data_IF_082722180814
#
_entry.id   IF_082722180814
#
_cell.length_a   1.000
_cell.length_b   1.000
_cell.length_c   1.000
_cell.angle_alpha   90.00
_cell.angle_beta   90.00
_cell.angle_gamma   90.00
#
_symmetry.space_group_name_H-M   'P 1'
#
loop_
_entity.id
_entity.type
_entity.pdbx_description
1 polymer ?
#
# COMPACT_ATOMS: atom_id res chain seq x y z
N UNK A 1 -25.82 36.70 -27.14
CA UNK A 1 -24.99 37.31 -28.26
C UNK A 1 -23.80 37.12 -27.70
N UNK A 2 -22.55 36.13 -27.12
CA UNK A 2 -21.56 36.76 -26.48
C UNK A 2 -20.85 35.41 -26.05
N UNK A 3 -20.90 34.24 -26.88
CA UNK A 3 -19.45 32.59 -26.82
C UNK A 3 -18.99 33.27 -28.18
N UNK A 4 -17.50 33.53 -27.46
CA UNK A 4 -15.78 33.96 -28.07
C UNK A 4 -15.63 34.69 -27.27
N UNK A 5 -14.89 34.06 -26.13
CA UNK A 5 -13.40 34.23 -25.89
C UNK A 5 -12.95 33.08 -24.78
N UNK A 6 -12.44 32.16 -25.53
CA UNK A 6 -12.17 31.08 -24.31
C UNK A 6 -11.04 30.51 -24.41
N UNK A 7 -9.86 31.73 -25.30
CA UNK A 7 -8.79 30.77 -26.10
C UNK A 7 -7.97 31.47 -25.99
N UNK A 8 -6.91 32.14 -24.97
CA UNK A 8 -6.10 33.17 -24.80
C UNK A 8 -5.31 32.97 -23.71
N UNK A 9 -5.67 31.67 -22.87
CA UNK A 9 -4.81 32.10 -21.49
C UNK A 9 -3.76 30.48 -21.51
N UNK A 10 -3.81 30.01 -22.89
CA UNK A 10 -2.76 29.05 -22.90
C UNK A 10 -1.19 29.85 -23.29
N UNK A 11 -1.24 31.04 -24.36
CA UNK A 11 0.15 31.62 -24.68
C UNK A 11 0.68 32.11 -23.80
N UNK A 12 -0.22 33.15 -22.48
CA UNK A 12 0.22 33.76 -21.38
C UNK A 12 1.36 32.84 -20.20
N UNK A 13 1.04 31.42 -20.62
CA UNK A 13 2.11 30.73 -19.84
C UNK A 13 3.62 29.87 -20.38
N UNK A 14 3.57 29.85 -21.71
CA UNK A 14 4.39 29.83 -22.47
C UNK A 14 5.72 30.99 -22.73
N UNK A 15 4.96 32.39 -22.74
CA UNK A 15 5.71 33.43 -23.11
C UNK A 15 6.51 33.52 -21.36
N UNK A 16 6.20 32.94 -19.88
CA UNK A 16 6.47 33.52 -19.03
C UNK A 16 8.15 32.58 -19.18
N UNK A 17 8.10 31.45 -19.72
CA UNK A 17 9.38 30.38 -19.73
C UNK A 17 10.57 31.00 -21.01
N UNK A 18 10.03 31.86 -21.38
CA UNK A 18 11.43 32.53 -22.56
C UNK A 18 12.28 33.07 -21.90
N UNK A 19 11.78 34.03 -21.15
CA UNK A 19 12.91 34.97 -20.78
C UNK A 19 14.04 34.13 -19.67
N UNK A 20 14.13 33.13 -19.12
CA UNK A 20 14.71 32.45 -18.23
C UNK A 20 15.41 31.39 -18.20
N UNK A 21 17.05 31.51 -18.63
CA UNK A 21 17.87 30.30 -19.20
C UNK A 21 17.38 28.86 -18.21
N UNK A 22 16.69 28.01 -18.55
CA UNK A 22 16.31 26.83 -17.65
C UNK A 22 17.39 26.27 -18.12
N UNK A 23 18.38 25.94 -18.67
CA UNK A 23 19.22 25.03 -19.31
C UNK A 23 20.01 24.28 -17.76
N UNK A 24 19.87 24.84 -16.72
CA UNK A 24 20.67 24.21 -15.34
C UNK A 24 19.60 23.11 -14.99
N UNK A 25 18.39 23.36 -15.23
CA UNK A 25 17.02 22.75 -14.35
C UNK A 25 16.09 21.61 -15.38
N UNK A 26 16.65 21.81 -16.60
CA UNK A 26 15.72 20.80 -17.80
C UNK A 26 15.65 19.60 -17.47
N UNK A 27 16.71 18.89 -17.26
CA UNK A 27 16.91 17.54 -16.53
C UNK A 27 15.68 17.48 -15.26
N UNK A 28 15.37 17.98 -14.57
CA UNK A 28 14.26 17.69 -13.81
C UNK A 28 13.19 18.28 -14.04
N UNK A 29 13.21 19.01 -14.45
CA UNK A 29 11.61 19.50 -15.41
C UNK A 29 11.27 18.36 -16.49
N UNK A 30 11.86 17.23 -17.00
CA UNK A 30 12.03 16.77 -17.67
C UNK A 30 11.37 15.27 -16.81
N UNK A 31 12.15 15.06 -15.63
CA UNK A 31 11.99 14.26 -15.07
C UNK A 31 10.38 14.15 -13.84
N UNK A 32 10.22 15.52 -13.60
CA UNK A 32 9.19 15.83 -13.20
C UNK A 32 7.59 15.10 -14.24
N UNK A 33 7.87 15.74 -15.49
CA UNK A 33 6.74 15.00 -16.71
C UNK A 33 7.01 13.86 -16.16
N UNK A 34 8.02 13.64 -16.74
CA UNK A 34 7.69 12.11 -16.93
C UNK A 34 7.40 11.25 -15.50
N UNK A 35 7.15 11.88 -14.48
CA UNK A 35 6.34 11.37 -13.46
C UNK A 35 4.98 11.70 -13.47
N UNK A 36 4.51 12.33 -14.03
CA UNK A 36 2.94 12.98 -14.21
C UNK A 36 2.87 11.76 -15.92
N UNK A 37 3.40 11.59 -16.79
CA UNK A 37 3.00 11.24 -18.34
C UNK A 37 4.07 9.79 -18.52
N UNK A 38 4.74 9.39 -17.70
CA UNK A 38 5.47 8.18 -18.17
C UNK A 38 5.11 6.82 -18.71
N UNK A 39 5.40 5.77 -19.04
CA UNK A 39 5.20 4.80 -20.11
C UNK A 39 3.78 3.67 -19.62
N UNK A 40 3.44 3.63 -18.08
CA UNK A 40 2.27 2.88 -17.53
C UNK A 40 1.06 3.74 -17.15
N UNK A 41 1.03 5.20 -17.57
CA UNK A 41 -0.22 5.79 -17.93
C UNK A 41 -1.01 5.46 -18.83
N UNK A 42 -2.24 5.12 -18.75
CA UNK A 42 -3.28 4.83 -19.71
C UNK A 42 -4.02 5.84 -19.98
N UNK A 43 -4.43 6.95 -19.19
CA UNK A 43 -5.33 8.23 -19.39
C UNK A 43 -5.04 8.98 -20.34
N UNK A 44 -3.53 8.89 -20.80
CA UNK A 44 -3.26 10.38 -21.77
C UNK A 44 -2.97 9.58 -23.50
N UNK A 45 -3.76 10.32 -24.59
CA UNK A 45 -3.92 10.00 -25.47
C UNK A 45 -2.56 10.70 -26.18
N UNK A 46 -2.42 10.58 -27.83
CA UNK A 46 -1.23 11.34 -28.32
C UNK A 46 -1.53 12.51 -28.34
N UNK A 47 -2.56 13.25 -28.51
CA UNK A 47 -2.96 14.36 -28.96
C UNK A 47 -2.56 15.40 -27.69
N UNK A 48 -2.19 14.89 -26.47
CA UNK A 48 -2.32 15.41 -24.97
C UNK A 48 -0.44 15.69 -25.01
N UNK A 49 0.05 14.96 -25.69
CA UNK A 49 1.71 14.87 -25.79
C UNK A 49 2.22 16.01 -26.65
N UNK A 50 1.52 16.56 -27.94
CA UNK A 50 1.66 17.66 -28.46
C UNK A 50 2.35 19.03 -27.96
N UNK A 51 1.81 19.52 -27.13
CA UNK A 51 2.41 20.43 -26.52
C UNK A 51 3.78 20.18 -25.71
N UNK A 52 4.22 18.88 -25.33
CA UNK A 52 5.19 18.13 -24.59
C UNK A 52 6.37 18.13 -25.66
N UNK A 53 5.99 17.90 -26.98
CA UNK A 53 7.04 18.06 -27.98
C UNK A 53 7.88 19.40 -28.06
N UNK A 54 7.00 20.55 -28.22
CA UNK A 54 6.95 21.26 -28.26
C UNK A 54 8.24 22.32 -27.14
N UNK A 55 7.93 21.92 -25.81
CA UNK A 55 8.73 22.02 -24.41
C UNK A 55 10.31 21.07 -24.71
N UNK A 56 10.08 19.78 -25.40
CA UNK A 56 11.34 19.19 -25.66
C UNK A 56 12.05 20.10 -26.52
N UNK A 57 11.47 20.29 -28.17
CA UNK A 57 12.24 20.79 -28.72
C UNK A 57 13.01 22.48 -28.41
N UNK A 58 11.84 23.27 -27.44
CA UNK A 58 12.49 24.92 -26.90
C UNK A 58 13.26 24.29 -25.44
N UNK A 59 13.73 23.28 -24.84
CA UNK A 59 14.25 23.45 -24.06
C UNK A 59 15.94 22.15 -23.93
N UNK A 60 15.78 21.89 -25.52
CA UNK A 60 16.73 21.14 -26.55
C UNK A 60 17.51 21.68 -27.63
N UNK A 61 17.66 22.84 -27.54
CA UNK A 61 17.60 23.74 -29.18
C UNK A 61 19.26 23.18 -29.68
N UNK A 62 19.83 22.48 -29.39
CA UNK A 62 21.06 21.70 -29.16
C UNK A 62 21.16 21.60 -30.31
N UNK A 63 22.04 21.71 -31.34
CA UNK A 63 22.08 21.25 -33.01
C UNK A 63 23.12 20.01 -32.62
N UNK A 64 23.82 20.17 -31.75
CA UNK A 64 24.90 18.66 -31.37
C UNK A 64 23.77 17.85 -30.24
N UNK A 65 23.95 16.51 -31.02
CA UNK A 65 23.29 15.09 -29.86
C UNK A 65 24.49 15.81 -28.46
N UNK A 66 23.27 15.16 -27.53
CA UNK A 66 24.48 15.36 -26.12
C UNK A 66 24.57 13.93 -25.98
N UNK A 67 25.57 13.89 -25.09
CA UNK A 67 26.79 12.99 -24.51
C UNK A 67 25.80 11.67 -23.87
N UNK A 68 26.01 10.80 -23.72
CA UNK A 68 25.47 9.85 -22.76
C UNK A 68 25.77 9.73 -21.03
N UNK A 69 25.31 10.05 -20.49
CA UNK A 69 25.74 10.14 -18.79
C UNK A 69 26.06 9.03 -18.76
N UNK A 70 27.19 9.18 -17.20
CA UNK A 70 27.54 7.82 -16.72
C UNK A 70 26.59 7.27 -15.87
N UNK A 71 26.79 6.18 -16.05
CA UNK A 71 25.45 5.49 -15.14
C UNK A 71 25.65 4.88 -13.55
N UNK A 72 26.79 5.43 -13.10
CA UNK A 72 27.35 5.69 -11.65
C UNK A 72 27.00 6.66 -11.28
N UNK A 73 26.70 7.69 -12.08
CA UNK A 73 26.20 8.96 -11.72
C UNK A 73 24.74 9.29 -10.65
N UNK A 74 23.91 9.38 -10.10
CA UNK A 74 22.70 9.27 -9.46
C UNK A 74 21.78 10.34 -10.72
N UNK A 75 22.54 11.42 -10.97
CA UNK A 75 22.44 12.43 -12.03
C UNK A 75 21.50 11.79 -13.21
N UNK A 76 22.54 10.44 -13.69
CA UNK A 76 21.80 9.50 -15.18
C UNK A 76 20.28 9.35 -15.11
N UNK A 77 19.54 9.45 -14.46
CA UNK A 77 18.41 9.11 -14.52
C UNK A 77 17.73 10.70 -15.21
N UNK A 78 17.68 11.54 -14.14
CA UNK A 78 16.91 12.82 -14.67
C UNK A 78 17.81 13.23 -16.12
N UNK A 79 18.86 12.57 -16.33
CA UNK A 79 19.25 13.32 -18.13
C UNK A 79 19.11 12.35 -18.73
N UNK A 80 18.43 11.33 -18.81
CA UNK A 80 18.07 10.38 -19.86
C UNK A 80 16.61 10.46 -19.59
N UNK A 81 15.72 11.08 -18.62
CA UNK A 81 14.28 11.21 -18.42
C UNK A 81 13.84 11.74 -19.89
N UNK A 82 14.46 12.25 -20.57
CA UNK A 82 13.91 13.16 -22.32
C UNK A 82 13.79 11.79 -22.95
N UNK A 83 14.88 11.01 -23.08
CA UNK A 83 14.70 10.13 -23.62
C UNK A 83 13.68 8.54 -23.20
N UNK A 84 13.59 8.50 -21.90
CA UNK A 84 12.37 7.82 -21.94
C UNK A 84 11.31 8.78 -22.20
N UNK A 85 10.85 9.88 -21.86
CA UNK A 85 9.39 10.62 -22.08
C UNK A 85 9.50 10.70 -23.75
N UNK A 86 10.23 10.75 -24.81
CA UNK A 86 10.71 10.50 -25.76
C UNK A 86 9.76 9.46 -26.52
N UNK A 87 10.24 7.94 -25.80
CA UNK A 87 9.91 6.89 -26.07
C UNK A 87 8.56 6.85 -25.99
N UNK A 88 7.69 7.41 -24.54
CA UNK A 88 6.19 7.63 -24.51
C UNK A 88 5.72 7.85 -25.76
N UNK A 89 6.19 9.17 -25.71
CA UNK A 89 5.31 9.72 -26.90
C UNK A 89 5.44 9.17 -28.39
N UNK A 90 6.44 8.28 -28.34
CA UNK A 90 6.73 7.64 -29.75
C UNK A 90 5.73 6.68 -29.93
N UNK A 91 6.12 5.76 -28.83
CA UNK A 91 5.01 4.35 -28.59
C UNK A 91 3.35 4.97 -29.12
N UNK A 92 2.66 5.82 -28.38
CA UNK A 92 1.51 6.55 -28.34
C UNK A 92 1.34 6.79 -29.64
N UNK A 93 2.25 7.59 -30.33
CA UNK A 93 2.27 7.77 -31.84
C UNK A 93 1.99 6.95 -32.75
N UNK A 94 2.97 6.12 -32.73
CA UNK A 94 3.21 4.54 -32.94
C UNK A 94 1.71 3.76 -33.55
N UNK A 95 1.08 3.73 -31.98
CA UNK A 95 -0.33 3.29 -31.88
C UNK A 95 -1.48 4.07 -32.96
N UNK A 96 -1.03 5.06 -32.94
CA UNK A 96 -2.09 6.04 -34.36
C UNK A 96 -1.49 5.69 -35.24
N UNK A 97 -0.47 5.01 -35.59
CA UNK A 97 0.04 4.92 -36.90
C UNK A 97 0.80 6.43 -37.18
N UNK A 98 1.02 7.26 -36.49
CA UNK A 98 1.95 8.30 -36.48
C UNK A 98 3.90 7.59 -36.26
N UNK A 99 4.72 8.25 -37.40
CA UNK A 99 5.79 7.89 -37.40
C UNK A 99 6.42 9.45 -36.58
N UNK A 100 7.28 9.66 -35.48
CA UNK A 100 7.98 11.06 -35.41
C UNK A 100 9.17 10.51 -35.68
N UNK A 101 10.07 11.74 -36.27
CA UNK A 101 11.50 11.69 -35.97
C UNK A 101 12.17 12.19 -35.05
N UNK A 102 13.53 11.36 -34.83
CA UNK A 102 14.32 11.58 -33.73
C UNK A 102 14.43 13.04 -33.41
N UNK A 103 14.71 13.89 -32.15
CA UNK A 103 15.10 15.36 -32.19
C UNK A 103 16.18 15.24 -32.00
N UNK A 104 17.31 15.92 -33.01
CA UNK A 104 18.76 15.42 -33.02
C UNK A 104 19.54 15.29 -31.88
N UNK A 105 19.25 16.53 -31.01
CA UNK A 105 19.68 16.99 -29.88
C UNK A 105 19.52 15.81 -28.54
N UNK A 106 18.41 14.66 -29.00
CA UNK A 106 18.48 13.79 -27.88
C UNK A 106 18.89 12.00 -28.19
N UNK A 107 19.35 12.53 -29.50
CA UNK A 107 19.10 11.19 -30.61
C UNK A 107 20.26 9.97 -29.68
N UNK A 108 21.65 10.42 -29.34
CA UNK A 108 22.59 9.48 -28.48
C UNK A 108 21.69 8.68 -27.49
N UNK A 109 20.97 9.28 -26.73
CA UNK A 109 20.40 8.93 -25.43
C UNK A 109 19.47 8.52 -25.84
N UNK A 110 18.42 8.36 -26.78
CA UNK A 110 17.20 7.85 -27.59
C UNK A 110 18.21 6.33 -27.79
N UNK A 111 19.31 6.47 -29.03
CA UNK A 111 20.47 5.22 -28.96
C UNK A 111 20.20 4.23 -27.66
N UNK A 112 21.08 5.01 -27.11
CA UNK A 112 21.43 4.35 -25.65
C UNK A 112 20.58 3.37 -25.04
N UNK A 113 19.56 3.98 -24.87
CA UNK A 113 18.37 3.80 -24.42
C UNK A 113 18.03 2.26 -25.35
N UNK A 114 17.71 2.44 -26.38
CA UNK A 114 17.56 1.57 -27.71
C UNK A 114 18.29 0.60 -27.58
N UNK A 115 19.45 0.28 -27.34
CA UNK A 115 20.50 -0.77 -27.12
C UNK A 115 20.76 -1.25 -25.78
N UNK A 116 20.66 -0.63 -25.03
CA UNK A 116 20.27 -1.27 -23.69
C UNK A 116 19.16 -2.17 -23.35
N UNK A 117 17.97 -1.76 -23.95
CA UNK A 117 16.64 -2.55 -24.16
C UNK A 117 17.21 -4.06 -25.18
N UNK A 118 17.51 -3.34 -26.30
CA UNK A 118 18.03 -4.78 -27.33
C UNK A 118 18.63 -5.95 -26.31
N UNK A 119 19.74 -5.39 -25.06
CA UNK A 119 20.40 -6.10 -24.68
C UNK A 119 19.68 -6.86 -23.66
N UNK A 120 18.74 -6.33 -23.29
CA UNK A 120 18.00 -6.71 -22.08
C UNK A 120 17.46 -8.03 -22.53
N UNK A 121 16.57 -8.19 -23.80
CA UNK A 121 16.13 -9.45 -24.07
C UNK A 121 16.60 -11.06 -24.29
N UNK A 122 18.04 -10.46 -23.83
CA UNK A 122 18.82 -12.01 -24.01
C UNK A 122 18.94 -12.18 -22.69
N UNK A 123 18.60 -13.55 -22.16
CA UNK A 123 18.93 -13.74 -20.85
C UNK A 123 20.77 -14.18 -20.94
N UNK A 124 21.31 -13.62 -20.20
CA UNK A 124 22.62 -13.74 -19.75
C UNK A 124 23.95 -12.60 -19.77
N UNK A 125 23.47 -11.26 -20.37
CA UNK A 125 24.20 -10.51 -21.04
C UNK A 125 24.52 -9.13 -20.35
N UNK A 126 24.15 -8.53 -19.45
CA UNK A 126 24.25 -7.71 -18.44
C UNK A 126 24.89 -7.91 -17.16
N UNK A 127 26.13 -7.66 -16.32
CA UNK A 127 25.81 -7.20 -15.21
C UNK A 127 25.01 -6.42 -15.40
N UNK A 128 23.89 -6.26 -14.42
CA UNK A 128 22.67 -5.65 -14.15
C UNK A 128 23.10 -4.22 -12.87
N UNK A 129 23.56 -3.07 -13.49
CA UNK A 129 23.34 -2.08 -12.27
C UNK A 129 22.02 -1.88 -12.43
N UNK A 130 21.82 -1.50 -11.58
CA UNK A 130 20.43 -0.58 -11.05
C UNK A 130 20.28 0.14 -11.38
N UNK A 131 20.43 0.84 -12.03
CA UNK A 131 20.15 2.33 -12.82
C UNK A 131 20.12 2.00 -14.17
N UNK A 132 20.54 0.71 -15.00
CA UNK A 132 20.02 0.22 -16.75
C UNK A 132 18.60 -0.29 -16.41
N UNK A 133 18.39 -1.18 -14.95
CA UNK A 133 16.77 -1.31 -14.76
C UNK A 133 16.05 -0.31 -14.29
N UNK A 134 16.27 0.58 -14.01
CA UNK A 134 15.38 1.43 -13.42
C UNK A 134 15.36 2.27 -14.79
N UNK A 135 16.25 2.34 -15.78
CA UNK A 135 16.03 3.35 -16.59
C UNK A 135 15.22 2.52 -17.80
N UNK A 136 14.84 0.82 -18.35
CA UNK A 136 14.07 0.13 -18.81
C UNK A 136 12.37 0.29 -17.77
N UNK A 137 12.71 0.14 -16.35
CA UNK A 137 11.14 0.38 -16.26
C UNK A 137 10.48 1.46 -16.24
N UNK A 138 10.63 2.81 -16.66
CA UNK A 138 10.23 3.94 -16.79
C UNK A 138 10.18 3.80 -18.39
N UNK A 139 11.04 3.48 -19.42
CA UNK A 139 11.21 3.14 -20.88
C UNK A 139 9.88 2.12 -21.38
N UNK A 140 9.91 1.14 -20.40
CA UNK A 140 9.22 -0.23 -21.28
C UNK A 140 8.34 -1.00 -20.17
N UNK A 141 7.61 -0.34 -19.64
CA UNK A 141 7.01 -1.22 -17.92
C UNK A 141 6.59 -2.48 -18.32
N UNK A 142 6.04 -2.87 -19.82
CA UNK A 142 4.70 -3.68 -19.95
C UNK A 142 6.07 -5.03 -20.11
N UNK A 143 7.31 -4.66 -20.52
CA UNK A 143 8.55 -5.52 -21.51
C UNK A 143 9.18 -6.08 -20.21
N UNK A 144 9.51 -5.29 -19.50
CA UNK A 144 10.56 -5.03 -18.43
C UNK A 144 10.03 -5.96 -16.83
N UNK A 145 8.72 -5.57 -16.18
CA UNK A 145 8.02 -5.67 -15.04
C UNK A 145 8.12 -7.27 -14.89
N UNK A 146 7.70 -8.60 -16.06
CA UNK A 146 7.76 -10.22 -15.88
C UNK A 146 9.65 -10.37 -15.16
N UNK A 147 10.26 -9.45 -16.52
CA UNK A 147 11.88 -9.41 -16.38
C UNK A 147 12.31 -9.18 -14.91
N UNK A 148 11.75 -8.06 -14.54
CA UNK A 148 12.12 -7.55 -13.19
C UNK A 148 12.06 -8.80 -12.25
N UNK A 149 10.12 -9.06 -11.93
CA UNK A 149 10.13 -9.51 -11.09
C UNK A 149 10.70 -11.39 -11.44
N UNK A 150 11.07 -11.79 -12.72
CA UNK A 150 11.85 -12.82 -12.51
C UNK A 150 13.55 -13.10 -12.00
N UNK A 151 13.97 -11.81 -11.72
CA UNK A 151 15.31 -11.86 -11.35
C UNK A 151 14.82 -11.48 -10.26
N UNK A 152 14.69 -11.16 -9.05
CA UNK A 152 13.91 -10.88 -7.21
C UNK A 152 13.27 -11.54 -7.23
N UNK A 153 12.44 -12.78 -7.93
CA UNK A 153 11.44 -13.03 -7.02
C UNK A 153 11.45 -14.82 -7.51
N UNK A 154 12.01 -15.28 -8.40
CA UNK A 154 11.75 -16.13 -9.67
C UNK A 154 11.07 -16.47 -10.69
N UNK A 155 11.16 -17.22 -11.35
CA UNK A 155 10.11 -17.86 -12.10
C UNK A 155 9.04 -18.81 -11.73
N UNK A 156 8.25 -18.41 -11.33
CA UNK A 156 6.65 -19.51 -11.05
C UNK A 156 6.82 -20.14 -12.50
N UNK A 157 7.31 -20.91 -12.81
CA UNK A 157 6.93 -21.74 -14.00
C UNK A 157 6.07 -23.29 -13.48
N UNK A 158 4.21 -23.10 -13.29
CA UNK A 158 3.67 -23.63 -12.38
C UNK A 158 4.10 -25.41 -13.39
N UNK A 159 4.28 -25.21 -14.59
CA UNK A 159 4.02 -26.52 -15.75
C UNK A 159 5.09 -27.38 -15.49
N UNK A 160 6.50 -26.92 -15.05
CA UNK A 160 7.62 -28.03 -14.81
C UNK A 160 8.38 -28.12 -14.14
N UNK A 161 8.25 -28.84 -12.55
CA UNK A 161 9.03 -28.68 -11.52
C UNK A 161 10.28 -28.15 -10.97
N UNK A 162 11.18 -27.62 -12.05
CA UNK A 162 12.07 -27.16 -11.80
C UNK A 162 11.72 -25.50 -11.68
N UNK A 163 11.95 -24.86 -10.10
CA UNK A 163 11.50 -23.67 -10.00
C UNK A 163 13.02 -23.29 -10.40
N UNK A 164 13.38 -21.94 -11.12
CA UNK A 164 14.65 -21.23 -11.08
C UNK A 164 14.63 -20.57 -9.79
N UNK A 165 15.51 -20.42 -8.65
CA UNK A 165 15.80 -19.25 -7.90
C UNK A 165 15.95 -18.14 -8.18
N UNK A 166 15.56 -17.32 -7.03
CA UNK A 166 15.61 -15.63 -7.48
C UNK A 166 17.02 -15.63 -7.99
N UNK A 167 17.66 -14.52 -8.22
CA UNK A 167 19.30 -14.45 -8.51
C UNK A 167 19.63 -13.47 -7.05
N UNK A 168 18.54 -12.88 -7.01
CA UNK A 168 18.92 -11.95 -6.14
C UNK A 168 17.81 -12.36 -4.34
N UNK A 169 18.57 -12.57 -3.23
CA UNK A 169 18.55 -13.18 -1.82
C UNK A 169 18.01 -11.35 -1.30
N UNK A 170 18.24 -10.13 -1.88
CA UNK A 170 17.95 -9.10 -1.30
C UNK A 170 16.66 -8.53 -1.42
N UNK A 171 16.17 -7.64 -1.35
CA UNK A 171 14.77 -6.86 -1.71
C UNK A 171 15.18 -5.87 -2.57
N UNK A 172 14.51 -5.36 -3.58
CA UNK A 172 14.89 -4.53 -4.35
C UNK A 172 15.02 -2.83 -3.57
N UNK A 173 16.51 -2.33 -3.76
CA UNK A 173 16.90 -1.48 -2.93
C UNK A 173 15.86 -0.01 -2.99
N UNK A 174 16.35 0.73 -2.34
CA UNK A 174 15.08 2.04 -2.04
C UNK A 174 16.01 3.13 -3.26
N UNK A 175 17.21 2.87 -3.28
CA UNK A 175 18.10 3.66 -4.37
C UNK A 175 17.44 3.29 -5.83
N UNK A 176 17.65 2.07 -6.04
CA UNK A 176 16.76 1.65 -7.19
C UNK A 176 14.78 2.21 -7.13
N UNK A 177 14.11 2.09 -6.49
CA UNK A 177 12.87 2.58 -6.47
C UNK A 177 12.94 4.12 -6.69
N UNK A 178 13.64 5.07 -6.28
CA UNK A 178 13.99 6.10 -6.13
C UNK A 178 13.77 6.54 -7.55
N UNK A 179 14.66 5.84 -8.42
CA UNK A 179 15.35 6.21 -9.81
C UNK A 179 13.72 5.91 -10.72
N UNK A 180 12.91 4.83 -9.90
CA UNK A 180 11.52 4.41 -11.23
C UNK A 180 10.45 5.32 -10.83
N UNK A 181 9.65 5.49 -11.77
CA UNK A 181 8.73 6.94 -12.01
C UNK A 181 7.56 5.80 -11.26
N UNK A 182 6.46 7.05 -10.58
CA UNK A 182 5.44 6.56 -10.20
C UNK A 182 4.55 5.30 -10.89
N UNK A 183 4.16 5.66 -12.66
CA UNK A 183 3.63 4.69 -13.39
C UNK A 183 4.17 3.59 -13.13
N UNK A 184 5.36 3.40 -13.37
CA UNK A 184 5.89 2.36 -13.34
C UNK A 184 6.21 1.69 -12.09
N UNK A 185 6.10 2.06 -10.62
CA UNK A 185 6.23 1.54 -9.34
C UNK A 185 4.54 1.32 -9.66
N UNK A 186 3.75 1.80 -9.52
CA UNK A 186 2.13 1.35 -10.03
C UNK A 186 1.87 -0.06 -10.46
N UNK A 187 2.89 0.11 -11.70
CA UNK A 187 2.48 -1.17 -12.71
C UNK A 187 3.15 -2.37 -11.48
N UNK A 188 4.45 -2.16 -10.89
CA UNK A 188 5.09 -3.23 -10.60
C UNK A 188 4.21 -3.63 -8.98
N UNK A 189 3.49 -2.87 -8.25
CA UNK A 189 2.57 -2.79 -7.21
C UNK A 189 1.20 -3.63 -7.67
N UNK A 190 0.53 -3.39 -9.00
CA UNK A 190 -0.17 -4.25 -9.61
C UNK A 190 0.02 -5.62 -9.84
N UNK A 191 1.11 -5.85 -10.39
CA UNK A 191 1.81 -7.08 -10.60
C UNK A 191 1.95 -7.76 -9.93
N UNK A 192 2.91 -7.19 -8.68
CA UNK A 192 3.17 -8.02 -7.57
C UNK A 192 1.84 -8.66 -6.83
N UNK A 193 0.56 -7.49 -6.66
CA UNK A 193 -0.81 -8.01 -6.25
C UNK A 193 -1.22 -9.03 -7.17
N UNK A 194 -0.87 -9.49 -8.89
CA UNK A 194 -1.31 -10.17 -9.71
C UNK A 194 -0.66 -11.78 -9.01
N UNK A 195 0.18 -11.75 -8.64
CA UNK A 195 1.23 -12.78 -8.48
C UNK A 195 0.89 -13.27 -7.22
N UNK A 196 0.58 -12.53 -6.06
CA UNK A 196 0.06 -13.44 -4.78
C UNK A 196 -1.19 -13.36 -5.35
N UNK A 197 -2.39 -12.84 -5.54
CA UNK A 197 -3.48 -13.46 -5.80
C UNK A 197 -3.16 -15.14 -6.83
N UNK A 198 -2.38 -15.27 -7.64
CA UNK A 198 -1.70 -16.31 -8.49
C UNK A 198 -1.40 -17.32 -7.32
N UNK A 199 -0.95 -16.96 -5.95
CA UNK A 199 -0.32 -18.29 -5.71
C UNK A 199 -0.93 -18.99 -5.01
N UNK A 200 -0.53 -20.44 -5.24
CA UNK A 200 -1.35 -21.89 -4.50
C UNK A 200 -1.37 -21.87 -3.06
N UNK A 201 -2.70 -21.98 -2.18
CA UNK A 201 -3.03 -22.12 -0.81
C UNK A 201 -1.89 -23.09 -0.25
N UNK A 202 -1.04 -22.17 1.18
CA UNK A 202 -0.21 -23.23 1.48
C UNK A 202 1.28 -22.80 1.42
N UNK A 203 1.10 -21.58 0.49
CA UNK A 203 2.36 -21.51 0.21
C UNK A 203 2.69 -19.81 1.36
N UNK A 204 3.95 -19.23 1.87
CA UNK A 204 4.54 -17.95 2.24
C UNK A 204 5.10 -17.21 1.15
N UNK A 205 5.12 -15.73 1.33
CA UNK A 205 5.69 -15.03 0.63
C UNK A 205 7.16 -15.18 1.44
N UNK A 206 8.07 -14.94 -0.36
CA UNK A 206 9.49 -14.25 0.24
C UNK A 206 9.85 -13.20 0.70
N UNK A 207 10.39 -13.96 2.02
CA UNK A 207 10.91 -11.94 2.43
C UNK A 207 10.99 -11.31 1.51
N UNK A 208 11.95 -11.13 0.85
CA UNK A 208 12.22 -10.06 -0.57
C UNK A 208 11.31 -9.94 -0.95
N UNK A 209 10.00 -10.64 -1.41
CA UNK A 209 9.13 -10.28 -2.42
C UNK A 209 8.05 -9.06 -1.57
N UNK A 210 7.99 -9.53 -0.07
CA UNK A 210 7.02 -8.86 0.99
C UNK A 210 7.67 -7.59 1.58
N UNK A 211 8.98 -7.63 1.35
CA UNK A 211 9.99 -6.26 2.12
C UNK A 211 10.05 -5.55 0.50
N UNK A 212 9.83 -5.49 -0.29
CA UNK A 212 9.90 -5.15 -1.81
C UNK A 212 8.75 -4.88 -2.01
N UNK A 213 7.54 -5.22 -1.53
CA UNK A 213 6.03 -4.69 -1.78
C UNK A 213 5.50 -3.98 -0.48
N UNK A 214 6.10 -3.92 0.56
CA UNK A 214 6.01 -2.99 1.75
C UNK A 214 6.41 -1.66 1.21
N UNK A 215 8.10 -1.22 1.03
CA UNK A 215 8.38 -0.11 0.09
C UNK A 215 7.87 0.46 -0.53
N UNK A 216 7.38 -0.53 -1.60
CA UNK A 216 6.43 0.40 -3.06
C UNK A 216 5.12 1.03 -2.47
N UNK A 217 4.73 0.51 -1.37
CA UNK A 217 3.31 0.52 -0.28
C UNK A 217 3.44 1.87 0.72
N UNK A 218 4.23 1.98 0.47
CA UNK A 218 5.18 2.70 2.02
C UNK A 218 5.21 4.03 1.34
N UNK A 219 5.41 3.81 -0.25
CA UNK A 219 5.83 5.72 -0.45
C UNK A 219 4.32 6.27 -1.07
N UNK A 220 3.37 6.32 0.02
CA UNK A 220 2.42 6.87 0.07
C UNK A 220 1.38 6.76 -1.63
N UNK A 221 1.36 5.09 -1.99
CA UNK A 221 0.48 4.91 -3.16
C UNK A 221 -0.73 4.53 -2.29
N UNK A 222 -1.64 5.39 -2.26
CA UNK A 222 -3.21 5.09 -1.96
C UNK A 222 -3.85 4.34 -2.50
N UNK A 223 -3.43 4.28 -3.69
CA UNK A 223 -4.24 3.35 -4.95
C UNK A 223 -3.94 1.69 -4.73
N UNK A 224 -2.68 1.74 -4.29
CA UNK A 224 -2.21 0.24 -3.83
C UNK A 224 -2.56 -0.46 -2.81
N UNK A 225 -2.53 0.54 -1.63
CA UNK A 225 -3.30 -0.11 -0.20
C UNK A 225 -4.76 -0.63 -0.54
N UNK A 226 -5.13 0.29 -1.33
CA UNK A 226 -6.56 0.25 -1.86
C UNK A 226 -7.01 -1.05 -2.35
N UNK A 227 -5.83 -1.13 -3.78
CA UNK A 227 -6.12 -2.91 -3.90
C UNK A 227 -5.90 -3.43 -3.52
N UNK A 228 -4.94 -3.75 -2.56
CA UNK A 228 -3.95 -5.12 -1.38
C UNK A 228 -5.47 -4.82 -0.54
N UNK A 229 -6.05 -3.85 0.50
CA UNK A 229 -7.32 -4.48 1.31
C UNK A 229 -8.91 -4.77 0.37
N UNK A 230 -8.75 -3.88 -0.50
CA UNK A 230 -10.25 -4.28 -1.15
C UNK A 230 -10.38 -5.35 -1.94
N UNK A 231 -8.94 -6.08 -2.60
CA UNK A 231 -8.69 -6.79 -3.65
C UNK A 231 -8.12 -8.51 -3.41
N UNK A 232 -6.94 -7.95 -3.21
CA UNK A 232 -5.77 -9.06 -2.96
C UNK A 232 -6.12 -10.19 -1.43
N UNK A 233 -6.27 -8.71 -0.37
CA UNK A 233 -6.52 -9.20 1.04
C UNK A 233 -7.87 -10.24 1.24
N UNK A 234 -9.03 -9.86 0.67
CA UNK A 234 -10.38 -10.90 0.35
C UNK A 234 -10.22 -12.09 -0.23
N UNK A 235 -9.43 -11.82 -1.63
CA UNK A 235 -8.93 -12.69 -2.43
C UNK A 235 -8.22 -13.90 -1.90
N UNK A 236 -7.00 -13.51 -1.02
CA UNK A 236 -6.19 -14.69 -0.26
C UNK A 236 -6.87 -15.30 0.47
N UNK A 237 -7.69 -14.31 1.35
CA UNK A 237 -8.68 -15.16 1.74
C UNK A 237 -9.99 -16.17 1.68
N UNK A 238 -10.48 -15.88 0.53
CA UNK A 238 -11.71 -16.66 0.17
C UNK A 238 -10.63 -18.04 -0.60
N UNK A 239 -9.18 -18.24 -0.80
CA UNK A 239 -8.54 -19.21 -1.12
C UNK A 239 -7.89 -19.55 -0.40
N UNK A 240 -8.17 -19.57 1.09
CA UNK A 240 -7.51 -20.29 2.31
C UNK A 240 -5.91 -20.02 2.62
N UNK A 241 -5.81 -18.96 1.56
CA UNK A 241 -4.12 -18.87 1.93
C UNK A 241 -3.62 -18.35 2.90
N UNK A 242 -3.73 -18.75 4.33
CA UNK A 242 -3.44 -18.54 5.63
C UNK A 242 -2.29 -17.75 5.51
N UNK A 243 -1.05 -18.67 5.22
CA UNK A 243 0.31 -18.33 5.15
C UNK A 243 0.65 -16.96 4.32
N UNK A 244 0.26 -16.32 3.80
CA UNK A 244 0.26 -15.33 2.76
C UNK A 244 -0.75 -14.35 3.43
N UNK A 245 -2.05 -14.28 4.22
CA UNK A 245 -2.54 -13.68 4.99
C UNK A 245 -1.72 -12.90 5.87
N UNK A 246 -1.03 -14.05 6.61
CA UNK A 246 0.07 -13.74 8.08
C UNK A 246 0.77 -13.24 7.49
N UNK A 247 1.29 -12.94 6.49
CA UNK A 247 2.23 -12.30 5.60
C UNK A 247 1.83 -10.66 5.43
N UNK A 248 0.89 -10.48 5.11
CA UNK A 248 -0.18 -9.57 4.28
C UNK A 248 -0.27 -8.35 5.66
N UNK A 249 -1.32 -9.33 6.64
CA UNK A 249 -0.92 -8.71 8.56
C UNK A 249 0.25 -8.28 8.92
N UNK A 250 1.01 -9.05 8.67
CA UNK A 250 2.21 -8.58 9.44
C UNK A 250 2.62 -7.55 8.83
N UNK A 251 2.65 -7.17 7.13
CA UNK A 251 3.26 -6.18 6.67
C UNK A 251 2.44 -4.65 6.85
N UNK A 252 1.12 -5.20 7.02
CA UNK A 252 0.27 -3.74 8.08
C UNK A 252 0.41 -3.41 8.98
N UNK A 253 1.01 -4.50 9.93
CA UNK A 253 1.71 -4.38 11.38
C UNK A 253 2.68 -3.43 11.70
N UNK A 254 4.18 -3.71 10.39
CA UNK A 254 5.11 -3.38 10.94
C UNK A 254 6.14 -2.64 10.06
N UNK A 255 5.60 -2.80 8.33
CA UNK A 255 6.15 -2.06 7.18
C UNK A 255 5.32 -1.10 6.95
N UNK A 256 4.01 -1.00 7.21
CA UNK A 256 3.15 0.69 6.71
C UNK A 256 3.04 1.53 7.30
N UNK A 257 3.86 2.81 6.96
CA UNK A 257 3.88 3.77 8.26
C UNK A 257 2.86 4.42 8.10
N UNK A 258 2.01 4.87 7.15
CA UNK A 258 1.38 5.63 7.08
C UNK A 258 -0.22 4.71 5.79
N UNK A 259 -1.03 4.37 6.81
CA UNK A 259 -2.20 4.13 6.39
C UNK A 259 -3.49 4.95 6.19
N UNK A 260 -3.92 5.59 5.46
CA UNK A 260 -5.56 6.45 5.03
C UNK A 260 -6.59 5.59 5.67
N UNK A 261 -7.03 6.15 6.68
CA UNK A 261 -8.01 6.22 8.03
C UNK A 261 -8.82 5.49 7.24
N UNK A 262 -9.24 5.57 5.85
CA UNK A 262 -10.80 5.10 5.82
C UNK A 262 -10.38 3.49 5.25
N UNK A 263 -8.98 3.19 4.97
CA UNK A 263 -8.38 1.64 4.90
C UNK A 263 -8.14 1.17 5.88
N UNK A 264 -7.88 1.79 6.88
CA UNK A 264 -7.60 1.41 8.52
C UNK A 264 -8.91 0.85 8.85
N UNK A 265 -9.58 1.37 8.71
CA UNK A 265 -11.57 1.06 9.55
C UNK A 265 -11.62 -0.25 7.97
N UNK A 266 -11.53 -0.09 6.91
CA UNK A 266 -12.26 -1.14 6.20
C UNK A 266 -11.06 -2.55 6.60
N UNK A 267 -9.99 -1.79 6.95
CA UNK A 267 -9.07 -3.21 7.35
C UNK A 267 -9.94 -4.16 8.85
N UNK A 268 -9.75 -3.31 9.76
CA UNK A 268 -10.44 -3.43 11.59
C UNK A 268 -11.49 -4.73 10.64
N UNK A 269 -12.45 -3.70 9.97
CA UNK A 269 -13.88 -4.61 9.50
C UNK A 269 -13.48 -5.97 9.10
N UNK A 270 -12.52 -6.27 7.73
CA UNK A 270 -11.70 -7.09 7.49
C UNK A 270 -11.48 -8.35 8.59
N UNK A 271 -10.62 -7.86 9.68
CA UNK A 271 -10.54 -8.79 10.78
C UNK A 271 -11.10 -9.35 11.49
N UNK A 272 -12.21 -8.08 12.07
CA UNK A 272 -13.17 -8.74 12.93
C UNK A 272 -14.21 -9.70 12.36
N UNK A 273 -14.30 -10.10 10.69
CA UNK A 273 -15.31 -10.52 9.76
C UNK A 273 -14.36 -12.12 9.79
N UNK A 274 -13.36 -11.72 9.72
CA UNK A 274 -11.96 -13.54 9.27
C UNK A 274 -12.23 -13.79 10.84
N UNK A 275 -11.95 -13.16 11.66
CA UNK A 275 -11.95 -13.60 13.41
C UNK A 275 -13.24 -14.06 13.70
N UNK A 276 -13.98 -14.09 13.17
CA UNK A 276 -15.44 -14.81 14.14
C UNK A 276 -16.14 -15.91 12.99
N UNK A 277 -14.59 -16.50 12.54
CA UNK A 277 -14.83 -17.53 11.46
C UNK A 277 -14.41 -18.63 12.28
N UNK A 278 -15.27 -19.82 12.97
CA UNK A 278 -14.78 -20.93 13.71
C UNK A 278 -13.34 -21.66 13.45
N UNK A 279 -13.20 -21.19 11.87
CA UNK A 279 -12.57 -22.46 11.54
C UNK A 279 -10.84 -21.32 11.23
N UNK A 280 -11.10 -20.30 11.70
CA UNK A 280 -9.63 -19.23 11.92
C UNK A 280 -9.15 -20.11 13.25
N UNK A 281 -9.85 -20.39 14.47
CA UNK A 281 -9.37 -20.31 15.76
C UNK A 281 -8.72 -21.89 15.48
N UNK A 282 -8.47 -22.74 15.05
CA UNK A 282 -7.76 -23.68 14.49
C UNK A 282 -6.31 -23.39 14.97
N UNK A 283 -6.36 -21.97 13.65
CA UNK A 283 -4.71 -21.81 13.86
C UNK A 283 -4.30 -20.70 14.49
N UNK A 284 -4.45 -20.65 15.83
CA UNK A 284 -3.59 -19.73 16.92
C UNK A 284 -3.10 -18.82 16.41
N UNK A 285 -1.91 -19.21 15.55
CA UNK A 285 -0.92 -18.07 15.21
C UNK A 285 -1.48 -16.74 14.45
N UNK A 286 -2.17 -17.10 13.33
CA UNK A 286 -3.04 -16.34 12.75
C UNK A 286 -4.24 -15.68 13.37
N UNK A 287 -5.21 -15.84 14.39
CA UNK A 287 -5.91 -15.45 15.27
C UNK A 287 -5.11 -14.85 16.08
N UNK A 288 -4.29 -14.91 17.09
CA UNK A 288 -2.91 -14.09 17.62
C UNK A 288 -2.91 -12.93 16.36
N UNK A 289 -2.30 -12.92 14.80
CA UNK A 289 -1.77 -11.95 14.14
C UNK A 289 -3.46 -11.38 13.42
N UNK A 290 -4.11 -11.94 13.40
CA UNK A 290 -5.35 -11.11 13.35
C UNK A 290 -5.77 -10.04 14.62
N UNK A 291 -5.37 -10.26 15.93
CA UNK A 291 -6.10 -9.33 16.86
C UNK A 291 -4.47 -8.40 17.22
N UNK A 292 -3.35 -8.57 17.14
CA UNK A 292 -2.76 -7.76 17.30
C UNK A 292 -2.54 -6.83 15.75
N UNK A 293 -2.78 -6.80 15.12
CA UNK A 293 -3.13 -5.99 13.97
C UNK A 293 -4.54 -5.53 13.93
N UNK A 294 -5.48 -6.06 14.35
CA UNK A 294 -6.59 -5.14 14.23
C UNK A 294 -6.16 -4.02 16.13
N UNK A 295 -5.72 -4.12 17.14
CA UNK A 295 -4.94 -3.38 18.06
C UNK A 295 -4.03 -2.70 17.77
N UNK A 296 -2.97 -2.72 16.84
CA UNK A 296 -2.25 -1.73 15.99
C UNK A 296 -2.67 -0.94 15.34
N UNK A 297 -4.07 -0.92 14.43
CA UNK A 297 -4.74 -0.38 13.74
C UNK A 297 -5.86 0.51 14.83
N UNK A 298 -6.57 0.31 15.75
CA UNK A 298 -7.17 1.01 16.51
C UNK A 298 -6.11 1.82 17.03
N UNK A 299 -5.34 1.02 18.08
CA UNK A 299 -4.33 2.79 18.19
C UNK A 299 -3.96 3.79 17.43
N UNK A 300 -3.46 3.25 15.89
CA UNK A 300 -2.94 4.37 15.37
C UNK A 300 -4.11 5.30 14.80
N UNK A 301 -5.79 4.84 14.83
CA UNK A 301 -6.34 5.84 14.79
C UNK A 301 -6.20 7.64 14.73
N UNK A 302 -6.52 8.07 14.23
CA UNK A 302 -6.24 9.54 14.38
C UNK A 302 -7.68 10.17 14.76
N UNK A 303 -7.70 10.95 16.02
CA UNK A 303 -7.84 11.77 16.86
C UNK A 303 -9.00 12.22 16.17
N UNK A 304 -8.55 13.30 15.63
CA UNK A 304 -9.81 14.51 14.81
C UNK A 304 -10.69 13.47 13.48
N UNK A 305 -10.56 12.92 13.24
CA UNK A 305 -11.43 11.79 12.24
C UNK A 305 -11.86 10.93 12.38
N UNK A 306 -12.03 10.97 13.81
CA UNK A 306 -12.79 9.83 14.58
C UNK A 306 -14.35 9.69 14.20
N UNK A 307 -15.09 10.64 14.70
CA UNK A 307 -16.62 11.32 14.51
C UNK A 307 -16.37 11.08 12.94
N UNK A 308 -16.13 11.91 11.98
CA UNK A 308 -16.40 12.06 10.70
C UNK A 308 -16.68 10.25 9.73
N UNK A 309 -15.69 9.43 10.66
CA UNK A 309 -15.71 8.33 9.76
C UNK A 309 -16.34 7.63 10.33
N UNK A 310 -16.72 7.25 11.67
CA UNK A 310 -17.50 6.49 12.30
C UNK A 310 -19.33 6.26 12.44
N UNK A 311 -19.35 7.70 11.93
CA UNK A 311 -21.02 7.72 11.75
C UNK A 311 -21.16 7.25 10.19
N UNK A 312 -20.22 6.96 9.39
CA UNK A 312 -20.42 6.16 8.24
C UNK A 312 -20.83 4.91 8.46
N UNK A 313 -20.48 4.48 9.39
CA UNK A 313 -20.23 2.89 9.12
C UNK A 313 -21.36 2.42 10.83
N UNK A 314 -21.75 0.86 9.97
CA UNK A 314 -22.48 0.69 11.21
C UNK A 314 -21.57 -0.04 12.27
N UNK A 315 -21.93 0.03 13.78
CA UNK A 315 -21.08 -0.36 14.87
C UNK A 315 -21.05 -1.75 14.29
N UNK A 316 -21.71 -2.71 14.01
CA UNK A 316 -21.47 -4.11 14.23
C UNK A 316 -20.22 -4.84 13.09
N UNK A 317 -20.21 -3.33 12.14
CA UNK A 317 -18.67 -3.59 11.57
C UNK A 317 -16.96 -2.97 11.78
N UNK A 318 -17.80 -2.31 12.78
CA UNK A 318 -16.55 -2.04 13.60
C UNK A 318 -15.95 -2.30 14.93
N UNK A 319 -16.53 -3.70 15.82
CA UNK A 319 -16.70 -4.07 16.51
C UNK A 319 -16.33 -5.62 16.77
N UNK A 320 -15.57 -5.85 17.30
CA UNK A 320 -14.72 -7.12 17.91
C UNK A 320 -16.65 -7.72 18.22
N UNK A 321 -16.92 -8.82 17.57
CA UNK A 321 -18.06 -10.12 17.98
C UNK A 321 -17.15 -10.58 19.69
N UNK A 322 -16.23 -11.22 19.86
CA UNK A 322 -15.24 -12.00 20.90
C UNK A 322 -14.56 -11.36 21.55
N UNK A 323 -13.47 -10.43 21.05
CA UNK A 323 -12.50 -10.18 22.01
C UNK A 323 -13.34 -8.88 22.79
N UNK A 324 -12.75 -8.51 24.09
CA UNK A 324 -13.05 -7.89 25.08
C UNK A 324 -12.18 -6.78 24.75
N UNK A 325 -11.01 -7.16 24.77
CA UNK A 325 -9.43 -6.15 24.50
C UNK A 325 -9.81 -5.30 23.77
N UNK A 326 -9.71 -6.13 22.40
CA UNK A 326 -10.27 -4.96 21.32
C UNK A 326 -10.63 -3.76 20.95
N UNK A 327 -12.32 -4.38 22.12
CA UNK A 327 -13.55 -3.40 21.96
C UNK A 327 -13.05 -2.61 23.32
N UNK A 328 -12.55 -2.98 24.26
CA UNK A 328 -11.83 -1.84 25.59
C UNK A 328 -10.78 -0.73 24.83
N UNK A 329 -9.78 -1.18 24.01
CA UNK A 329 -8.77 -0.17 23.08
C UNK A 329 -9.83 0.54 22.12
N UNK A 330 -10.89 0.29 21.55
CA UNK A 330 -11.77 1.00 20.70
C UNK A 330 -12.77 1.74 21.79
N UNK A 331 -12.96 1.70 22.80
CA UNK A 331 -13.39 2.57 23.84
C UNK A 331 -12.46 3.55 24.09
N UNK A 332 -11.02 3.38 24.85
CA UNK A 332 -9.89 3.95 25.15
C UNK A 332 -9.46 5.28 23.71
N UNK A 333 -9.77 4.55 22.97
CA UNK A 333 -9.52 5.43 21.53
C UNK A 333 -10.27 6.53 21.56
N UNK A 334 -11.82 6.17 21.43
CA UNK A 334 -13.05 7.29 21.18
C UNK A 334 -13.05 8.27 22.49
N UNK A 335 -12.83 7.53 23.66
CA UNK A 335 -12.29 8.73 24.88
C UNK A 335 -11.28 9.52 25.01
N UNK A 336 -10.13 8.91 24.34
CA UNK A 336 -8.81 9.92 24.04
C UNK A 336 -9.45 10.99 23.04
N UNK A 337 -10.37 10.46 21.81
CA UNK A 337 -10.39 11.32 20.80
C UNK A 337 -11.43 12.25 20.98
N UNK A 338 -12.20 12.31 21.80
CA UNK A 338 -13.38 13.22 22.15
C UNK A 338 -12.88 14.43 23.66
N UNK A 339 -11.56 13.87 24.10
CA UNK A 339 -11.20 14.51 24.59
C UNK A 339 -9.73 14.99 24.09
N UNK A 340 -9.32 15.23 23.02
CA UNK A 340 -8.43 16.06 22.01
C UNK A 340 -8.86 16.67 21.49
N UNK A 341 -10.39 15.97 21.04
CA UNK A 341 -11.14 17.11 19.84
C UNK A 341 -11.73 18.11 20.29
N UNK A 342 -12.05 17.93 21.99
CA UNK A 342 -13.30 18.85 22.69
C UNK A 342 -14.71 18.50 22.00
N UNK A 343 -14.52 17.69 21.76
CA UNK A 343 -16.31 17.21 21.10
C UNK A 343 -17.67 17.37 22.42
N UNK A 344 -16.90 17.10 23.32
CA UNK A 344 -18.10 16.84 24.52
C UNK A 344 -19.19 17.70 24.00
N UNK A 345 -18.79 19.02 23.90
CA UNK A 345 -19.95 20.21 24.10
C UNK A 345 -20.58 20.20 22.61
N UNK A 346 -20.66 19.35 22.21
CA UNK A 346 -21.55 18.85 20.62
C UNK A 346 -22.79 17.65 21.40
N UNK A 347 -23.46 17.75 20.76
CA UNK A 347 -24.60 17.04 21.19
C UNK A 347 -25.17 16.00 20.55
N UNK A 348 -24.00 15.56 19.26
CA UNK A 348 -24.05 14.10 18.76
C UNK A 348 -23.67 13.17 19.60
N UNK A 349 -24.57 12.24 20.40
CA UNK A 349 -24.13 11.16 20.89
C UNK A 349 -23.72 9.42 19.73
N UNK A 350 -22.82 10.08 18.52
CA UNK A 350 -22.75 9.25 17.46
C UNK A 350 -22.29 8.11 18.08
N UNK A 351 -21.39 7.96 19.35
CA UNK A 351 -21.04 7.06 19.97
C UNK A 351 -21.67 6.22 21.01
N UNK A 352 -23.19 6.24 21.37
CA UNK A 352 -24.36 5.30 21.75
C UNK A 352 -24.41 4.04 20.94
N UNK A 353 -24.29 4.60 20.00
CA UNK A 353 -24.75 3.17 19.10
C UNK A 353 -23.57 2.06 18.86
N UNK A 354 -22.12 2.50 18.74
CA UNK A 354 -21.21 2.05 19.02
C UNK A 354 -21.23 0.89 20.24
N UNK A 355 -20.95 1.99 21.37
CA UNK A 355 -20.95 1.39 22.54
C UNK A 355 -22.01 0.35 23.61
N UNK A 356 -23.22 0.78 22.88
CA UNK A 356 -24.29 -0.42 23.09
C UNK A 356 -23.84 -1.96 22.33
N UNK A 357 -23.76 -1.60 20.69
CA UNK A 357 -23.21 -3.10 20.23
C UNK A 357 -21.98 -3.15 20.66
N UNK A 358 -20.93 -2.50 21.48
CA UNK A 358 -20.37 -2.96 22.07
C UNK A 358 -20.46 -4.00 23.90
N UNK A 359 -20.88 -3.38 24.13
CA UNK A 359 -22.03 -3.57 25.91
C UNK A 359 -22.07 -5.18 25.47
N UNK A 360 -23.45 -5.49 24.26
CA UNK A 360 -24.16 -6.32 24.19
C UNK A 360 -23.30 -7.70 23.42
N UNK A 361 -22.01 -7.29 22.67
CA UNK A 361 -20.99 -8.10 22.55
C UNK A 361 -19.88 -8.64 23.62
N UNK A 362 -19.73 -8.09 23.84
CA UNK A 362 -18.83 -8.01 25.15
C UNK A 362 -18.63 -7.10 26.13
N UNK A 363 -19.78 -7.65 27.61
CA UNK A 363 -20.14 -7.07 28.40
C UNK A 363 -19.08 -6.85 28.93
N UNK A 364 -18.59 -5.38 29.69
CA UNK A 364 -17.26 -5.66 30.00
C UNK A 364 -17.46 -3.79 31.30
N UNK A 365 -16.33 -4.24 32.57
CA UNK A 365 -16.70 -2.69 33.51
C UNK A 365 -15.15 -1.78 32.93
N UNK A 366 -15.13 -0.88 33.83
CA UNK A 366 -13.99 -0.09 33.77
C UNK A 366 -13.79 -0.16 35.56
N UNK A 367 -12.44 0.38 35.67
CA UNK A 367 -11.86 0.80 36.92
C UNK A 367 -12.54 2.05 37.30
N UNK A 368 -12.80 2.32 38.39
CA UNK A 368 -13.25 3.91 38.93
C UNK A 368 -11.76 4.70 38.49
N UNK A 369 -11.00 4.44 38.63
CA UNK A 369 -9.71 5.15 38.45
C UNK A 369 -9.71 5.46 36.92
N UNK A 370 -9.95 4.77 35.89
CA UNK A 370 -9.61 4.68 34.93
C UNK A 370 -11.20 5.69 34.09
N UNK A 371 -12.02 5.14 34.88
CA UNK A 371 -13.28 5.96 34.54
C UNK A 371 -13.56 7.41 34.48
N UNK A 372 -12.74 7.42 35.74
CA UNK A 372 -12.76 9.20 36.22
C UNK A 372 -12.20 9.82 35.16
N UNK A 373 -10.90 9.22 34.38
CA UNK A 373 -10.83 9.80 32.87
C UNK A 373 -11.27 10.01 31.92
N UNK A 374 -12.15 9.51 32.11
CA UNK A 374 -13.12 9.62 30.38
C UNK A 374 -14.14 10.74 30.82
N UNK A 375 -14.40 11.81 29.29
CA UNK A 375 -14.98 12.25 29.18
C UNK A 375 -16.15 11.84 29.80
N UNK A 376 -17.26 13.03 30.31
CA UNK A 376 -18.15 13.16 30.94
C UNK A 376 -19.42 12.18 30.49
N UNK A 377 -19.41 12.34 29.53
CA UNK A 377 -20.61 11.73 29.16
C UNK A 377 -20.77 10.13 28.65
N UNK A 378 -19.21 9.37 28.31
CA UNK A 378 -19.02 8.30 28.54
C UNK A 378 -18.72 7.92 29.96
N UNK A 379 -18.78 8.40 30.78
CA UNK A 379 -18.64 8.48 32.19
C UNK A 379 -19.93 7.70 32.67
N UNK A 380 -21.19 8.41 32.16
CA UNK A 380 -22.51 8.35 32.46
C UNK A 380 -22.63 6.71 31.61
N UNK A 381 -22.65 6.97 30.33
CA UNK A 381 -22.97 5.66 29.93
C UNK A 381 -22.42 4.36 30.62
N UNK A 382 -21.41 4.15 30.66
CA UNK A 382 -20.49 2.78 31.75
C UNK A 382 -21.49 2.80 32.85
N UNK A 383 -21.41 3.88 34.01
CA UNK A 383 -21.92 3.98 34.97
C UNK A 383 -23.74 3.14 35.01
N UNK A 384 -24.34 3.33 33.67
CA UNK A 384 -26.01 2.81 33.61
C UNK A 384 -25.99 1.43 33.14
N UNK A 385 -24.57 0.97 32.12
CA UNK A 385 -24.36 0.14 31.26
C UNK A 385 -23.52 -0.98 32.35
N UNK A 386 -23.53 -1.46 33.52
CA UNK A 386 -22.71 -2.37 33.97
C UNK A 386 -22.93 -3.79 33.42
N UNK A 387 -21.45 -4.49 33.73
CA UNK A 387 -21.80 -6.16 33.30
C UNK A 387 -21.58 -6.70 34.56
N UNK A 388 -21.98 -8.12 34.79
CA UNK A 388 -22.53 -8.45 35.69
C UNK A 388 -21.40 -8.95 36.32
N UNK A 389 -20.59 -8.85 37.77
CA UNK A 389 -18.80 -8.88 38.35
C UNK A 389 -19.32 -10.98 38.55
N UNK A 390 -18.61 -12.15 38.38
CA UNK A 390 -18.30 -13.04 39.33
C UNK A 390 -17.74 -12.74 40.57
N UNK A 391 -17.87 -12.92 41.61
CA UNK A 391 -17.60 -12.75 42.94
C UNK A 391 -16.04 -13.73 43.08
N UNK A 392 -15.02 -12.75 43.45
CA UNK A 392 -13.82 -13.86 43.90
C UNK A 392 -13.94 -14.46 44.60
N UNK A 393 -14.68 -15.05 45.49
CA UNK A 393 -14.38 -16.52 46.02
C UNK A 393 -15.32 -17.50 45.04
N UNK A 394 -16.46 -17.00 44.27
CA UNK A 394 -17.41 -17.86 43.50
C UNK A 394 -16.09 -18.19 42.46
N UNK A 395 -15.44 -16.94 42.02
CA UNK A 395 -14.58 -18.10 40.54
C UNK A 395 -13.13 -18.71 41.54
N UNK A 396 -13.17 -18.59 42.83
CA UNK A 396 -11.89 -19.28 43.43
C UNK A 396 -12.50 -20.95 43.40
N UNK A 397 -13.64 -20.86 44.10
CA UNK A 397 -14.36 -22.26 43.86
C UNK A 397 -14.42 -22.84 42.93
N UNK A 398 -14.61 -22.18 41.80
CA UNK A 398 -14.64 -22.85 40.08
C UNK A 398 -13.63 -23.34 39.72
N UNK A 399 -12.07 -22.72 40.46
CA UNK A 399 -11.11 -22.86 39.36
C UNK A 399 -10.84 -24.25 40.38
N UNK A 400 -10.87 -24.09 42.05
CA UNK A 400 -10.59 -25.74 42.95
C UNK A 400 -11.48 -26.66 42.37
N UNK A 401 -12.21 -26.45 41.74
CA UNK A 401 -13.35 -27.66 41.25
C UNK A 401 -12.70 -28.24 39.76
N UNK A 402 -13.36 -27.23 39.16
CA UNK A 402 -12.03 -27.78 37.94
C UNK A 402 -10.45 -28.22 37.94
N UNK A 403 -9.89 -27.97 38.80
CA UNK A 403 -8.44 -28.25 39.11
C UNK A 403 -8.90 -29.98 39.73
N UNK A 404 -9.66 -29.96 40.48
CA UNK A 404 -9.78 -31.32 41.34
C UNK A 404 -10.76 -32.13 40.25
N UNK A 405 -10.99 -31.57 39.45
CA UNK A 405 -11.69 -32.96 38.37
C UNK A 405 -11.00 -33.26 37.12
N UNK A 406 -9.86 -32.31 36.99
CA UNK A 406 -8.53 -32.53 36.43
C UNK A 406 -8.02 -33.36 37.21
N UNK A 407 -7.35 -33.11 38.27
CA UNK A 407 -6.69 -34.32 38.86
C UNK A 407 -7.27 -35.57 39.23
N UNK A 408 -8.60 -35.95 39.50
CA UNK A 408 -9.33 -36.83 39.18
C UNK A 408 -9.24 -37.63 38.38
N UNK A 409 -9.04 -37.26 37.16
CA UNK A 409 -9.29 -37.47 35.55
C UNK A 409 -7.85 -38.64 34.95
N UNK A 410 -6.71 -37.44 35.55
CA UNK A 410 -6.01 -37.34 35.05
C UNK A 410 -4.46 -38.11 35.77
N UNK A 411 -4.50 -37.68 37.30
CA UNK A 411 -3.38 -38.36 38.04
C UNK A 411 -3.79 -39.51 38.31
N UNK A 412 -4.67 -40.21 38.48
CA UNK A 412 -5.10 -42.09 38.65
C UNK A 412 -5.00 -42.45 37.30
N UNK A 413 -4.25 -42.11 36.21
CA UNK A 413 -3.94 -42.83 35.04
C UNK A 413 -2.12 -43.16 35.15
N UNK A 414 -1.52 -42.95 36.53
CA UNK A 414 -0.12 -43.11 37.07
C UNK A 414 -0.54 -44.58 37.79
N UNK A 415 -1.62 -45.33 37.76
CA UNK A 415 -1.97 -46.93 38.87
C UNK A 415 -3.13 -47.53 37.82
N UNK A 416 -2.62 -47.67 36.59
CA UNK A 416 -2.85 -48.74 35.96
C UNK A 416 -1.21 -49.25 34.93
#
# INVERSE_FOLDING_TARGET
>A
MGLEQASNSDTYRIELIEEVRWYKGRDYLMWFILQLCGAANTQWEFKDFVPLMKIIEFLYPDTKPLPVPDVNNPSFMFSMAVACLWNVISTKAQGQSVSLPKPRAITNLISHLENVFKHCQHPGSLARTDSHTALLMNAYPANTLGFVTDLWFGKNSAQMGNQLPPSHSTPIPLELLDLVTYPAKRGLIIYIGSLIKGRIPNTTLSYVLLETYSRLLAENDIGGIRNVVGAVLPHVFKNKAWGILHNLLEMFSYRLPLIPQNYRVHLISHIHSIAAIPHTDQNYQLHLCLESTAFRLIQGLENHVVESYFTKHEANVLVSSESEELNRIFVLNIARAMHISGTEQHSSQWYESIFKTIVEKTPMNWSKHTLEHFPYSIQQFFTQHTAPMESKPALKQRVEQEYNKFKSKYLNWNYI
#
